data_IF_813241357278
#
_entry.id   IF_813241357278
#
_cell.length_a   1.000
_cell.length_b   1.000
_cell.length_c   1.000
_cell.angle_alpha   90.00
_cell.angle_beta   90.00
_cell.angle_gamma   90.00
#
_symmetry.space_group_name_H-M   'P 1'
#
loop_
_entity.id
_entity.type
_entity.pdbx_description
1 polymer ?
#
# COMPACT_ATOMS: atom_id res chain seq x y z
N UNK A 1 2.39 1.76 24.63
CA UNK A 1 3.10 3.16 23.23
C UNK A 1 1.65 3.68 23.11
N UNK A 2 1.26 4.66 22.81
CA UNK A 2 -0.06 5.47 22.59
C UNK A 2 -0.35 5.28 21.57
N UNK A 3 -1.87 5.15 21.68
CA UNK A 3 -2.91 5.09 20.48
C UNK A 3 -2.42 5.89 19.45
N UNK A 4 -2.23 7.06 20.14
CA UNK A 4 -1.99 8.49 18.65
C UNK A 4 -0.36 8.47 17.83
N UNK A 5 0.61 7.19 18.65
CA UNK A 5 1.65 7.36 17.92
C UNK A 5 1.54 5.89 16.78
N UNK A 6 0.46 5.41 16.41
CA UNK A 6 -0.04 4.42 15.66
C UNK A 6 -0.76 5.01 14.69
N UNK A 7 -1.62 6.14 15.17
CA UNK A 7 -2.95 6.58 14.14
C UNK A 7 -2.61 7.72 13.03
N UNK A 8 -1.16 8.20 13.03
CA UNK A 8 0.04 8.57 11.70
C UNK A 8 0.24 7.10 10.90
N UNK A 9 0.49 6.26 11.35
CA UNK A 9 0.64 5.16 10.40
C UNK A 9 -0.54 4.32 10.26
N UNK A 10 -1.29 4.49 10.39
CA UNK A 10 -2.68 3.85 9.86
C UNK A 10 -3.21 4.66 9.12
N UNK A 11 -3.16 5.76 9.31
CA UNK A 11 -3.59 7.19 7.99
C UNK A 11 -2.82 7.12 6.96
N UNK A 12 -1.55 6.68 7.40
CA UNK A 12 -1.12 6.87 5.81
C UNK A 12 -1.01 5.63 5.02
N UNK A 13 -1.33 4.29 5.64
CA UNK A 13 -1.15 2.93 5.53
C UNK A 13 -2.90 3.07 4.38
N UNK A 14 -3.91 3.75 5.03
CA UNK A 14 -5.17 4.05 4.65
C UNK A 14 -4.93 4.83 3.21
N UNK A 15 -4.32 6.34 3.14
CA UNK A 15 -3.63 6.39 2.09
C UNK A 15 -3.41 5.99 0.92
N UNK A 16 -1.64 4.91 1.37
CA UNK A 16 -1.65 4.29 0.54
C UNK A 16 -2.50 3.23 -0.44
N UNK A 17 -3.18 2.86 0.45
CA UNK A 17 -3.99 1.63 -0.11
C UNK A 17 -5.66 2.50 -1.02
N UNK A 18 -5.76 3.59 -0.59
CA UNK A 18 -6.45 4.62 -1.56
C UNK A 18 -5.73 4.49 -3.09
N UNK A 19 -4.55 5.03 -2.96
CA UNK A 19 -4.07 5.28 -4.17
C UNK A 19 -3.54 3.79 -4.82
N UNK A 20 -2.87 2.90 -3.94
CA UNK A 20 -3.67 1.50 -4.74
C UNK A 20 -4.53 1.20 -5.70
N UNK A 21 -6.26 1.62 -5.14
CA UNK A 21 -7.39 1.47 -5.68
C UNK A 21 -7.22 2.48 -6.54
N UNK A 22 -6.64 3.49 -6.72
CA UNK A 22 -6.81 4.07 -8.43
C UNK A 22 -6.40 3.43 -9.87
N UNK A 23 -5.56 2.81 -9.26
CA UNK A 23 -4.33 2.06 -10.57
C UNK A 23 -4.98 0.31 -10.60
N UNK A 24 -5.93 0.35 -9.57
CA UNK A 24 -6.31 -1.43 -9.90
C UNK A 24 -7.01 -1.72 -10.86
N UNK A 25 -7.67 -0.86 -11.84
CA UNK A 25 -8.14 -1.34 -12.70
C UNK A 25 -6.72 -1.60 -14.26
N UNK A 26 -5.67 -1.25 -13.94
CA UNK A 26 -4.80 -1.88 -14.94
C UNK A 26 -4.75 -3.09 -14.44
N UNK A 27 -4.60 -3.66 -13.41
CA UNK A 27 -4.97 -4.92 -12.96
C UNK A 27 -5.98 -6.09 -13.46
N UNK A 28 -6.86 -5.36 -13.40
CA UNK A 28 -8.14 -6.01 -13.83
C UNK A 28 -8.21 -5.99 -15.25
N UNK A 29 -7.48 -5.01 -16.05
CA UNK A 29 -7.34 -4.88 -17.25
C UNK A 29 -6.60 -5.89 -17.94
N UNK A 30 -5.11 -6.24 -17.46
CA UNK A 30 -4.20 -7.30 -17.72
C UNK A 30 -5.09 -8.24 -17.51
N UNK A 31 -5.66 -8.81 -16.46
CA UNK A 31 -6.43 -9.93 -15.93
C UNK A 31 -7.46 -10.11 -17.36
N UNK A 32 -8.13 -9.51 -17.79
CA UNK A 32 -9.34 -9.50 -18.58
C UNK A 32 -9.04 -10.05 -20.10
N UNK A 33 -7.52 -8.87 -20.39
CA UNK A 33 -6.96 -8.65 -21.73
C UNK A 33 -5.83 -9.06 -22.02
N UNK A 34 -5.07 -9.10 -21.15
CA UNK A 34 -3.43 -9.15 -21.29
C UNK A 34 -3.10 -8.00 -21.95
N UNK A 35 -3.61 -7.03 -21.52
CA UNK A 35 -2.70 -5.84 -21.63
C UNK A 35 -1.83 -5.43 -20.90
N UNK A 36 -0.31 -5.63 -21.15
CA UNK A 36 0.62 -5.05 -19.92
C UNK A 36 0.48 -3.82 -19.29
N UNK A 37 0.78 -3.97 -18.09
CA UNK A 37 1.06 -2.93 -17.18
C UNK A 37 2.14 -1.87 -17.32
N UNK A 38 2.09 -0.67 -17.23
CA UNK A 38 3.11 0.52 -17.74
C UNK A 38 3.99 -0.19 -16.66
N UNK A 39 5.33 -0.16 -16.66
CA UNK A 39 6.51 -0.57 -16.11
C UNK A 39 6.30 0.46 -14.75
N UNK A 40 5.79 2.08 -15.02
CA UNK A 40 6.27 3.32 -14.21
C UNK A 40 4.67 2.93 -13.13
N UNK A 41 3.63 2.08 -13.44
CA UNK A 41 2.35 1.50 -12.89
C UNK A 41 3.26 0.38 -11.90
N UNK A 42 3.85 -0.39 -12.45
CA UNK A 42 3.75 -1.45 -11.55
C UNK A 42 4.99 -0.80 -10.48
N UNK A 43 5.99 -0.13 -10.87
CA UNK A 43 7.27 0.29 -10.15
C UNK A 43 6.49 1.25 -8.92
N UNK A 44 5.62 1.93 -9.28
CA UNK A 44 4.61 3.12 -8.15
C UNK A 44 3.52 2.15 -7.23
N UNK A 45 3.14 1.07 -7.56
CA UNK A 45 2.56 0.44 -6.81
C UNK A 45 3.04 -0.45 -5.81
N UNK A 46 4.54 -1.43 -6.44
CA UNK A 46 5.27 -1.85 -5.74
C UNK A 46 5.71 -1.43 -4.42
N UNK A 47 6.10 -0.02 -4.69
CA UNK A 47 6.72 0.89 -3.69
C UNK A 47 5.42 1.22 -2.83
N UNK A 48 4.44 1.39 -2.71
CA UNK A 48 3.45 1.63 -1.99
C UNK A 48 3.24 0.37 -1.20
N UNK A 49 3.07 -0.62 -2.15
CA UNK A 49 3.05 -2.07 -0.89
C UNK A 49 4.43 -2.16 -0.27
N UNK A 50 5.52 -1.88 -0.90
CA UNK A 50 6.24 -1.99 0.59
C UNK A 50 6.42 -1.15 1.56
N UNK A 51 5.84 0.28 1.46
CA UNK A 51 5.52 0.97 2.33
C UNK A 51 4.60 0.69 3.51
N UNK A 52 3.18 0.01 3.00
CA UNK A 52 2.73 -0.04 3.63
C UNK A 52 3.16 -1.19 4.61
N UNK A 53 3.56 -2.38 3.95
CA UNK A 53 4.40 -3.63 4.53
C UNK A 53 5.29 -2.77 6.06
N UNK A 54 6.04 -1.87 5.44
CA UNK A 54 6.83 -1.57 6.56
C UNK A 54 6.09 -0.64 7.89
N UNK A 55 5.33 0.02 7.40
CA UNK A 55 4.44 1.09 8.44
C UNK A 55 3.37 0.08 9.20
N UNK A 56 3.22 -1.33 8.76
CA UNK A 56 2.51 -2.55 9.14
C UNK A 56 3.05 -3.15 10.52
N UNK A 57 4.50 -3.25 9.92
CA UNK A 57 5.92 -4.07 10.81
C UNK A 57 5.97 -2.58 11.86
N UNK A 58 5.98 -1.36 11.61
CA UNK A 58 6.16 -0.82 13.37
C UNK A 58 5.05 -0.51 13.79
N UNK A 59 3.92 -1.13 13.11
CA UNK A 59 2.56 -1.14 14.65
C UNK A 59 2.70 -2.12 15.61
N UNK A 60 2.93 -3.22 14.42
CA UNK A 60 3.25 -4.45 15.46
C UNK A 60 4.25 -4.13 16.65
N UNK A 61 5.53 -3.59 15.86
CA UNK A 61 6.41 -4.01 17.13
C UNK A 61 6.16 -3.18 17.77
N UNK A 62 5.01 -1.86 18.11
CA UNK A 62 4.97 -1.07 18.71
C UNK A 62 3.91 -1.94 20.03
N UNK A 63 3.17 -2.76 19.06
CA UNK A 63 2.20 -3.02 19.83
C UNK A 63 2.75 -4.47 21.01
N UNK A 64 4.22 -4.62 20.30
CA UNK A 64 4.13 -6.30 20.91
C UNK A 64 5.49 -5.45 22.09
N UNK A 65 5.83 -4.49 22.37
CA UNK A 65 6.72 -4.33 24.06
C UNK A 65 6.46 -4.40 24.98
#
# INVERSE_FOLDING_TARGET
>A
MDYEQIQPLEAEIENLKRDLAKTDWYVVRFVETGKPIPEEVLAERQEKRDRINELQEQIRRSLCQ
#
